data_IF_448452694675
#
_entry.id   IF_448452694675
#
_cell.length_a   1.000
_cell.length_b   1.000
_cell.length_c   1.000
_cell.angle_alpha   90.00
_cell.angle_beta   90.00
_cell.angle_gamma   90.00
#
_symmetry.space_group_name_H-M   'P 1'
#
loop_
_entity.id
_entity.type
_entity.pdbx_description
1 polymer ?
#
# COMPACT_ATOMS: atom_id res chain seq x y z
N UNK A 1 -2.04 15.42 -2.67
CA UNK A 1 -2.15 14.82 -1.22
C UNK A 1 -3.40 14.17 -0.90
N UNK A 2 -3.62 13.19 -0.58
CA UNK A 2 -4.95 12.88 0.02
C UNK A 2 -5.85 13.57 1.10
N UNK A 3 -6.90 14.06 0.71
CA UNK A 3 -7.60 14.68 1.75
C UNK A 3 -7.81 14.15 3.48
N UNK A 4 -8.31 15.42 4.21
CA UNK A 4 -8.03 14.81 5.68
C UNK A 4 -8.65 13.13 5.97
N UNK A 5 -9.77 13.89 5.24
CA UNK A 5 -10.58 11.99 5.50
C UNK A 5 -10.18 10.73 5.07
N UNK A 6 -9.32 10.57 4.25
CA UNK A 6 -8.63 9.78 3.94
C UNK A 6 -7.33 9.14 5.19
N UNK A 7 -6.79 10.12 5.51
CA UNK A 7 -5.91 10.41 6.67
C UNK A 7 -6.47 9.50 7.72
N UNK A 8 -7.68 10.38 8.38
CA UNK A 8 -8.46 9.72 9.52
C UNK A 8 -8.95 7.69 9.26
N UNK A 9 -9.40 7.68 7.70
CA UNK A 9 -10.12 6.22 7.75
C UNK A 9 -8.46 5.73 7.80
N UNK A 10 -7.18 6.19 7.36
CA UNK A 10 -6.12 4.99 6.85
C UNK A 10 -5.67 4.97 8.87
N UNK A 11 -5.91 6.14 10.04
CA UNK A 11 -5.00 5.95 10.92
C UNK A 11 -6.19 4.42 12.01
N UNK A 12 -7.71 4.90 11.07
CA UNK A 12 -8.31 3.65 11.86
C UNK A 12 -8.32 2.12 11.23
N UNK A 13 -7.89 2.01 9.80
CA UNK A 13 -7.39 1.02 9.36
C UNK A 13 -6.29 0.16 10.43
N UNK A 14 -5.06 0.83 10.27
CA UNK A 14 -4.00 0.63 10.68
C UNK A 14 -4.09 0.61 12.42
N UNK A 15 -5.34 1.12 13.14
CA UNK A 15 -5.39 0.41 14.94
C UNK A 15 -6.00 -0.77 14.77
N UNK A 16 -6.50 -0.76 13.81
CA UNK A 16 -7.77 -1.96 14.04
C UNK A 16 -6.67 -3.25 13.92
N UNK A 17 -5.83 -3.58 11.81
CA UNK A 17 -5.60 -4.16 11.54
C UNK A 17 -4.07 -4.37 11.35
N UNK A 18 -3.18 -3.56 11.96
CA UNK A 18 -1.67 -3.26 11.41
C UNK A 18 -0.63 -4.51 11.31
N UNK A 19 -1.26 -5.36 12.47
CA UNK A 19 -0.82 -6.43 12.99
C UNK A 19 -0.96 -7.70 11.22
N UNK A 20 -1.99 -7.78 11.08
CA UNK A 20 -2.42 -8.36 9.91
C UNK A 20 -1.86 -7.96 8.92
N UNK A 21 -1.91 -6.79 8.67
CA UNK A 21 -1.68 -5.90 7.12
C UNK A 21 0.01 -6.30 6.94
N UNK A 22 0.56 -6.22 7.69
CA UNK A 22 2.03 -6.64 8.10
C UNK A 22 2.51 -7.86 7.91
N UNK A 23 1.98 -8.60 9.02
CA UNK A 23 1.69 -10.23 8.61
C UNK A 23 1.34 -10.59 6.81
N UNK A 24 1.35 -9.94 6.25
CA UNK A 24 0.50 -9.92 4.69
C UNK A 24 2.19 -9.61 4.16
N UNK A 25 2.15 -8.82 4.37
CA UNK A 25 3.19 -8.23 3.78
C UNK A 25 4.72 -8.87 3.47
N UNK A 26 5.28 -9.30 5.24
CA UNK A 26 6.59 -10.49 5.28
C UNK A 26 5.74 -11.76 4.74
N UNK A 27 5.39 -11.91 4.37
CA UNK A 27 4.77 -13.43 4.09
C UNK A 27 4.34 -13.76 2.82
N UNK A 28 4.14 -12.69 1.72
CA UNK A 28 3.79 -12.78 0.25
C UNK A 28 4.21 -11.81 -0.57
N UNK A 29 5.15 -11.89 -1.11
CA UNK A 29 6.16 -11.20 -2.10
C UNK A 29 5.17 -10.91 -3.63
N UNK A 30 4.43 -12.45 -3.49
CA UNK A 30 3.83 -12.05 -5.04
C UNK A 30 2.41 -11.45 -5.30
N UNK A 31 1.80 -10.56 -4.18
CA UNK A 31 0.84 -10.32 -4.90
C UNK A 31 0.64 -8.44 -3.93
N UNK A 32 -0.11 -7.62 -4.62
CA UNK A 32 -0.57 -6.36 -4.20
C UNK A 32 -1.60 -6.29 -3.22
N UNK A 33 -1.68 -6.19 -2.11
CA UNK A 33 -2.62 -6.03 -1.07
C UNK A 33 -3.39 -4.49 -1.36
N UNK A 34 -4.59 -4.29 -1.50
CA UNK A 34 -5.08 -2.76 -1.75
C UNK A 34 -6.10 -2.66 -0.74
N UNK A 35 -5.88 -1.63 -0.04
CA UNK A 35 -6.92 -1.57 1.07
C UNK A 35 -7.83 -0.38 1.08
N UNK A 36 -9.46 -0.62 0.78
CA UNK A 36 -10.24 0.79 0.62
C UNK A 36 -10.37 1.53 1.86
N UNK A 37 -9.74 2.17 1.83
CA UNK A 37 -10.11 4.15 2.78
C UNK A 37 -10.10 5.05 1.76
N UNK A 38 -11.82 5.58 2.39
CA UNK A 38 -12.20 6.56 1.72
C UNK A 38 -13.06 6.54 0.06
N UNK A 39 -12.50 7.00 -0.84
CA UNK A 39 -12.86 6.99 -2.26
C UNK A 39 -11.35 6.82 -2.70
N UNK A 40 -10.27 5.70 -2.07
CA UNK A 40 -8.65 5.71 -2.38
C UNK A 40 -8.77 4.33 -2.28
N UNK A 41 -7.67 3.32 -2.64
CA UNK A 41 -7.21 2.31 -2.26
C UNK A 41 -5.56 2.33 -2.08
N UNK A 42 -5.17 1.85 -0.66
CA UNK A 42 -3.87 1.90 -0.20
C UNK A 42 -3.01 1.27 -0.21
N UNK A 43 -2.09 0.64 -0.48
CA UNK A 43 -0.98 -0.25 -0.22
C UNK A 43 -0.05 0.28 0.38
N UNK A 44 0.66 -0.87 1.25
CA UNK A 44 1.68 -0.75 2.09
C UNK A 44 3.09 -1.44 1.75
N UNK A 45 4.34 -0.88 2.48
CA UNK A 45 5.60 -1.71 2.66
C UNK A 45 5.58 -2.24 0.89
N UNK A 46 5.76 -3.58 0.91
CA UNK A 46 5.77 -4.42 -0.47
C UNK A 46 4.85 -4.11 -1.37
N UNK A 47 3.77 -4.35 -0.88
CA UNK A 47 2.52 -4.00 -1.96
C UNK A 47 2.65 -2.32 -2.09
N UNK A 48 3.05 -1.44 -1.85
CA UNK A 48 3.01 -0.36 -2.10
C UNK A 48 3.94 0.02 -3.11
N UNK A 49 5.39 -0.73 -3.24
CA UNK A 49 6.67 -0.61 -4.14
C UNK A 49 5.71 -1.23 -5.40
N UNK A 50 4.95 -2.44 -5.18
CA UNK A 50 4.63 -2.94 -6.45
C UNK A 50 3.81 -2.37 -7.08
N UNK A 51 3.15 -1.77 -6.50
CA UNK A 51 1.34 -0.89 -6.54
C UNK A 51 2.04 0.32 -7.79
N UNK A 52 3.43 1.08 -6.66
CA UNK A 52 4.08 2.67 -7.29
C UNK A 52 4.70 1.82 -9.01
N UNK A 53 5.29 0.69 -9.25
CA UNK A 53 5.82 -0.03 -10.25
C UNK A 53 4.58 -0.32 -11.42
N UNK A 54 3.14 -0.65 -10.83
CA UNK A 54 2.54 -0.50 -11.77
C UNK A 54 1.56 0.12 -12.33
N UNK A 55 1.16 1.19 -11.51
CA UNK A 55 1.11 2.89 -11.27
C UNK A 55 1.82 3.89 -10.56
N UNK A 56 2.75 4.34 -11.61
CA UNK A 56 3.64 5.59 -11.23
C UNK A 56 2.85 6.60 -10.66
N UNK A 57 1.97 7.10 -10.96
CA UNK A 57 0.96 8.06 -10.80
C UNK A 57 0.59 7.86 -9.30
N UNK A 58 0.62 7.22 -9.05
CA UNK A 58 0.12 6.85 -7.36
C UNK A 58 0.95 7.63 -6.28
N UNK A 59 0.05 8.08 -5.25
CA UNK A 59 0.79 9.32 -4.51
C UNK A 59 1.63 8.00 -3.37
N UNK A 60 2.91 8.29 -3.01
CA UNK A 60 3.84 7.61 -1.92
C UNK A 60 4.58 8.41 -0.96
N UNK A 61 4.41 8.03 0.17
CA UNK A 61 5.15 8.71 1.44
C UNK A 61 5.21 7.68 2.16
N UNK A 62 5.86 8.22 3.12
CA UNK A 62 6.61 7.57 4.60
C UNK A 62 5.59 8.04 5.53
N UNK A 63 4.93 7.13 6.79
CA UNK A 63 4.04 7.89 7.74
C UNK A 63 4.82 7.85 8.89
N UNK A 64 4.93 8.23 9.81
CA UNK A 64 5.61 7.54 11.15
C UNK A 64 4.05 7.34 12.41
N UNK A 65 4.36 6.27 12.42
CA UNK A 65 3.41 5.56 13.63
C UNK A 65 3.47 5.77 14.71
N UNK A 66 2.69 6.59 15.67
CA UNK A 66 2.93 6.91 17.72
C UNK A 66 3.85 5.42 18.12
N UNK A 67 2.95 3.90 18.15
CA UNK A 67 3.62 3.16 18.71
C UNK A 67 4.59 2.19 18.19
N UNK A 68 4.91 2.84 16.93
CA UNK A 68 6.18 1.80 15.91
C UNK A 68 7.53 2.58 15.98
N UNK A 69 8.16 1.69 15.79
CA UNK A 69 10.04 1.69 15.90
C UNK A 69 10.34 2.54 14.25
N UNK A 70 9.24 2.13 13.29
CA UNK A 70 9.65 2.53 12.55
C UNK A 70 9.12 3.22 11.44
N UNK A 71 9.21 3.61 10.33
CA UNK A 71 8.02 4.40 9.68
C UNK A 71 7.70 3.44 8.92
N UNK A 72 6.46 3.55 8.57
CA UNK A 72 5.89 2.75 7.05
C UNK A 72 5.54 3.50 5.96
N UNK A 73 5.81 2.82 5.09
CA UNK A 73 5.86 3.29 3.72
C UNK A 73 4.69 2.92 3.24
N UNK A 74 3.76 4.03 2.30
CA UNK A 74 2.47 3.29 1.89
C UNK A 74 2.36 4.26 -0.04
N UNK A 75 1.63 3.32 -0.61
CA UNK A 75 1.03 4.19 -2.21
C UNK A 75 -0.60 4.50 -2.07
N UNK A 76 -0.71 5.19 -2.57
CA UNK A 76 -2.75 5.94 -3.03
C UNK A 76 -2.60 6.04 -3.98
N UNK A 77 -3.58 5.01 -4.43
CA UNK A 77 -4.36 5.34 -5.90
C UNK A 77 -5.57 6.00 -5.54
N UNK A 78 -6.45 6.39 -6.50
CA UNK A 78 -8.14 6.33 -6.68
C UNK A 78 -8.79 5.44 -6.86
N UNK A 79 -10.02 4.92 -6.11
CA UNK A 79 -10.74 3.57 -6.39
C UNK A 79 -10.64 3.56 -8.45
N UNK A 80 -11.01 4.39 -9.02
CA UNK A 80 -10.92 4.55 -10.07
C UNK A 80 -9.61 3.78 -10.40
N UNK A 81 -8.90 4.04 -10.05
CA UNK A 81 -7.57 3.87 -10.66
C UNK A 81 -6.74 2.10 -10.60
N UNK A 82 -7.44 2.21 -9.36
CA UNK A 82 -7.14 0.29 -8.75
C UNK A 82 -8.40 -0.13 -9.81
N UNK A 83 -9.52 -0.08 -10.09
CA UNK A 83 -10.09 -0.62 -10.77
C UNK A 83 -9.63 -0.66 -12.23
N UNK A 84 -9.48 0.26 -12.40
CA UNK A 84 -8.66 0.35 -14.45
C UNK A 84 -7.37 -0.69 -14.49
N UNK A 85 -6.89 -0.76 -13.10
CA UNK A 85 -5.99 -1.59 -13.38
C UNK A 85 -6.19 -3.12 -13.05
N UNK A 86 -6.79 -3.17 -12.52
CA UNK A 86 -7.72 -4.60 -11.57
C UNK A 86 -8.72 -5.31 -12.33
N UNK A 87 -8.85 -4.33 -13.54
CA UNK A 87 -10.16 -5.27 -14.56
C UNK A 87 -9.12 -6.08 -15.66
N UNK A 88 -7.79 -5.56 -15.59
CA UNK A 88 -6.59 -6.05 -16.53
C UNK A 88 -5.89 -7.24 -15.53
N UNK A 89 -6.43 -7.86 -14.54
CA UNK A 89 -5.66 -8.88 -13.60
C UNK A 89 -6.78 -9.51 -12.73
N UNK A 90 -6.22 -10.94 -12.47
CA UNK A 90 -7.10 -11.77 -11.77
C UNK A 90 -6.81 -11.04 -10.13
N UNK A 91 -8.12 -10.81 -9.83
CA UNK A 91 -8.51 -9.69 -8.46
C UNK A 91 -9.09 -11.02 -7.55
N UNK A 92 -8.40 -10.77 -6.31
CA UNK A 92 -9.19 -12.10 -5.05
C UNK A 92 -9.84 -10.89 -4.65
N UNK A 93 -11.17 -10.83 -3.78
CA UNK A 93 -11.66 -9.93 -2.73
C UNK A 93 -11.84 -10.68 -1.73
N UNK A 94 -11.67 -9.97 -0.57
CA UNK A 94 -11.23 -10.18 0.55
C UNK A 94 -12.64 -9.85 1.66
N UNK A 95 -12.72 -10.47 2.55
CA UNK A 95 -13.93 -10.18 3.75
C UNK A 95 -13.80 -8.82 3.98
N UNK A 96 -12.74 -8.68 4.56
CA UNK A 96 -12.72 -7.30 5.21
C UNK A 96 -11.68 -6.56 4.79
N UNK A 97 -12.48 -6.08 3.42
CA UNK A 97 -12.82 -4.81 2.54
C UNK A 97 -11.00 -4.75 2.03
N UNK A 98 -10.76 -5.72 1.74
CA UNK A 98 -9.73 -5.56 1.08
C UNK A 98 -9.55 -6.27 -0.51
N UNK A 99 -9.00 -5.90 -1.37
CA UNK A 99 -8.67 -6.55 -2.73
C UNK A 99 -7.27 -6.79 -2.86
N UNK A 100 -7.03 -8.34 -3.30
CA UNK A 100 -5.17 -8.42 -3.62
C UNK A 100 -5.34 -8.94 -5.64
N UNK A 101 -3.95 -8.75 -5.94
CA UNK A 101 -3.98 -9.20 -7.25
C UNK A 101 -2.31 -9.74 -7.17
N UNK A 102 -2.33 -10.84 -8.01
CA UNK A 102 -1.18 -11.70 -8.23
C UNK A 102 -0.60 -11.12 -8.86
N UNK A 103 1.21 -10.63 -8.43
CA UNK A 103 2.32 -10.42 -9.33
C UNK A 103 3.31 -11.10 -9.41
N UNK A 104 4.08 -10.84 -10.20
CA UNK A 104 5.32 -11.35 -10.66
C UNK A 104 6.43 -11.05 -9.26
N UNK A 105 6.80 -11.73 -8.26
CA UNK A 105 7.78 -11.35 -7.34
C UNK A 105 8.75 -10.46 -7.50
N UNK A 106 9.36 -10.22 -9.00
CA UNK A 106 10.08 -8.97 -9.46
C UNK A 106 9.62 -7.67 -9.43
N UNK A 107 8.27 -7.99 -8.96
CA UNK A 107 7.43 -6.59 -8.80
C UNK A 107 7.57 -5.87 -7.62
N UNK A 108 8.30 -6.29 -6.74
CA UNK A 108 8.67 -6.26 -5.18
C UNK A 108 10.33 -5.81 -5.04
N UNK A 109 10.93 -6.50 -6.22
CA UNK A 109 12.44 -6.35 -6.25
C UNK A 109 13.09 -5.01 -5.89
N UNK A 110 13.97 -4.96 -4.88
CA UNK A 110 14.32 -4.10 -4.97
C UNK A 110 14.01 -3.45 -3.68
N UNK A 111 12.71 -4.42 -2.79
CA UNK A 111 11.89 -3.53 -2.31
C UNK A 111 12.36 -2.39 -1.30
N UNK A 112 13.90 -3.46 -0.42
CA UNK A 112 14.46 -2.68 0.63
C UNK A 112 15.28 -1.20 0.20
N UNK A 113 15.66 -1.01 -0.70
CA UNK A 113 16.33 -0.14 -1.17
C UNK A 113 15.64 1.39 -1.82
N UNK A 114 14.03 0.79 -2.84
CA UNK A 114 13.28 1.78 -2.52
C UNK A 114 12.75 2.05 -1.64
N UNK A 115 12.34 1.33 -0.74
CA UNK A 115 12.22 1.60 1.11
C UNK A 115 12.58 2.83 1.69
N UNK A 116 14.09 2.34 1.70
CA UNK A 116 14.90 3.40 2.10
C UNK A 116 15.21 4.97 1.35
N UNK A 117 15.10 4.83 0.06
CA UNK A 117 15.07 5.78 -0.71
C UNK A 117 13.86 6.55 -0.60
N UNK A 118 12.42 6.66 -0.20
CA UNK A 118 10.98 6.98 0.02
C UNK A 118 11.43 8.00 1.42
N UNK A 119 11.75 6.69 2.56
CA UNK A 119 11.88 7.41 3.61
C UNK A 119 12.89 8.56 3.89
N UNK A 120 14.04 8.57 3.41
CA UNK A 120 14.98 9.44 3.38
C UNK A 120 14.94 10.68 2.24
N UNK A 121 13.79 10.42 1.17
CA UNK A 121 13.51 11.54 0.13
C UNK A 121 12.54 12.50 1.24
N UNK A 122 11.48 11.68 2.12
CA UNK A 122 10.53 12.40 2.60
C UNK A 122 11.29 13.78 3.78
N UNK A 123 12.31 13.49 3.92
CA UNK A 123 13.15 14.26 4.99
C UNK A 123 13.72 15.57 4.10
N UNK A 124 14.16 15.35 2.54
CA UNK A 124 14.14 16.86 2.11
C UNK A 124 13.50 18.00 2.17
#
# INVERSE_FOLDING_TARGET
MPPIPFWQGLDALLRESRADILRRERESAGRIYAYSVGGSRVSLERSACALHRALPGSYVTAMELTDMPFPVVLAVVSEEAWSAYAVHHRVQRHASGYESVAVDAAASEDYGRWRHDIIEGNNL
#
